data_IF_924102750368
#
_entry.id   IF_924102750368
#
_cell.length_a   1.000
_cell.length_b   1.000
_cell.length_c   1.000
_cell.angle_alpha   90.00
_cell.angle_beta   90.00
_cell.angle_gamma   90.00
#
_symmetry.space_group_name_H-M   'P 1'
#
loop_
_entity.id
_entity.type
_entity.pdbx_description
1 polymer ?
#
# COMPACT_ATOMS: atom_id res chain seq x y z
N UNK A 1 -3.50 19.41 -31.03
CA UNK A 1 -4.91 19.46 -30.38
C UNK A 1 -5.00 18.31 -29.44
N UNK A 2 -5.34 17.04 -29.78
CA UNK A 2 -5.10 15.93 -29.14
C UNK A 2 -4.41 16.10 -27.88
N UNK A 3 -2.91 16.37 -28.46
CA UNK A 3 -1.56 16.25 -27.07
C UNK A 3 -2.08 17.30 -26.41
N UNK A 4 -2.21 18.40 -26.46
CA UNK A 4 -2.70 19.73 -25.97
C UNK A 4 -4.07 19.51 -25.17
N UNK A 5 -5.06 18.77 -25.63
CA UNK A 5 -6.16 18.81 -24.62
C UNK A 5 -5.77 17.55 -23.69
N UNK A 6 -5.29 16.43 -23.67
CA UNK A 6 -4.85 15.21 -23.05
C UNK A 6 -3.83 15.98 -22.35
N UNK A 7 -2.63 16.75 -22.67
CA UNK A 7 -1.93 17.74 -21.77
C UNK A 7 -3.06 18.47 -20.77
N UNK A 8 -3.83 18.79 -20.80
CA UNK A 8 -4.21 20.03 -20.11
C UNK A 8 -5.58 19.13 -19.21
N UNK A 9 -5.73 17.40 -19.42
CA UNK A 9 -6.71 16.86 -18.69
C UNK A 9 -5.46 16.51 -17.86
N UNK A 10 -4.72 15.95 -18.42
CA UNK A 10 -3.57 15.54 -17.53
C UNK A 10 -3.07 16.15 -15.93
N UNK A 11 -3.00 17.72 -16.43
CA UNK A 11 -2.76 18.53 -15.50
C UNK A 11 -3.62 18.87 -14.59
N UNK A 12 -5.35 19.09 -14.91
CA UNK A 12 -6.11 18.84 -14.37
C UNK A 12 -6.62 17.35 -12.62
N UNK A 13 -6.20 16.20 -13.38
CA UNK A 13 -5.98 15.34 -12.79
C UNK A 13 -5.27 15.60 -11.71
N UNK A 14 -3.62 15.35 -11.94
CA UNK A 14 -2.60 15.81 -11.21
C UNK A 14 -3.03 16.74 -10.16
N UNK A 15 -3.68 17.60 -10.67
CA UNK A 15 -3.75 18.77 -9.56
C UNK A 15 -4.60 18.37 -8.25
N UNK A 16 -6.17 18.00 -9.55
CA UNK A 16 -6.80 16.92 -8.59
C UNK A 16 -6.26 16.18 -7.31
N UNK A 17 -5.60 15.34 -7.65
CA UNK A 17 -5.02 14.08 -6.99
C UNK A 17 -4.01 14.94 -6.12
N UNK A 18 -3.07 15.56 -6.40
CA UNK A 18 -1.84 16.24 -5.49
C UNK A 18 -2.75 17.34 -4.36
N UNK A 19 -4.19 17.50 -4.66
CA UNK A 19 -4.60 18.89 -3.99
C UNK A 19 -6.05 18.32 -3.02
N UNK A 20 -6.19 16.99 -3.50
CA UNK A 20 -7.20 16.24 -2.72
C UNK A 20 -6.61 15.76 -1.30
N UNK A 21 -7.29 15.48 -0.21
CA UNK A 21 -6.66 15.39 0.98
C UNK A 21 -6.49 14.03 1.38
N UNK A 22 -7.71 13.75 0.53
CA UNK A 22 -7.43 11.50 0.39
C UNK A 22 -6.69 11.23 -0.49
N UNK A 23 -6.40 11.33 -1.73
CA UNK A 23 -5.74 11.44 -2.59
C UNK A 23 -4.01 11.62 -1.85
N UNK A 24 -3.77 12.55 -1.04
CA UNK A 24 -2.69 13.18 -0.89
C UNK A 24 -2.21 12.54 0.09
N UNK A 25 -3.27 11.91 0.97
CA UNK A 25 -2.99 10.94 2.18
C UNK A 25 -2.13 9.83 1.80
N UNK A 26 -2.96 8.57 0.98
CA UNK A 26 -2.51 7.92 0.41
C UNK A 26 -0.84 7.70 -0.26
N UNK A 27 -0.86 9.14 -1.28
CA UNK A 27 0.41 9.12 -1.48
C UNK A 27 1.71 9.38 -0.39
N UNK A 28 0.95 9.95 0.27
CA UNK A 28 2.46 10.13 0.97
C UNK A 28 2.50 8.87 1.91
N UNK A 29 1.69 8.00 2.12
CA UNK A 29 1.91 6.49 2.68
C UNK A 29 2.40 6.11 1.83
N UNK A 30 2.03 6.06 0.67
CA UNK A 30 2.98 5.24 -0.21
C UNK A 30 4.36 5.65 -0.63
N UNK A 31 4.85 6.81 0.01
CA UNK A 31 6.02 7.55 -0.41
C UNK A 31 7.09 6.97 0.94
N UNK A 32 6.94 6.89 1.82
CA UNK A 32 7.39 6.01 2.83
C UNK A 32 7.63 4.03 3.18
N UNK A 33 8.87 4.33 3.50
CA UNK A 33 10.02 2.82 3.58
C UNK A 33 9.01 1.61 3.40
N UNK A 34 9.22 0.96 2.77
CA UNK A 34 8.20 -0.62 3.02
C UNK A 34 6.83 -0.12 2.88
N UNK A 35 5.99 0.90 2.60
CA UNK A 35 4.81 0.81 2.12
C UNK A 35 4.56 0.02 1.26
N UNK A 36 4.95 0.01 0.66
CA UNK A 36 4.31 -0.89 -1.23
C UNK A 36 4.35 -2.24 -1.05
N UNK A 37 5.74 -2.60 -0.20
CA UNK A 37 6.34 -4.07 0.62
C UNK A 37 4.61 -4.57 1.50
N UNK A 38 4.59 -3.43 1.90
CA UNK A 38 3.59 -3.98 3.20
C UNK A 38 2.46 -4.30 2.54
N UNK A 39 1.74 -3.56 1.60
CA UNK A 39 1.03 -3.70 1.04
C UNK A 39 0.53 -4.49 0.05
N UNK A 40 1.68 -5.34 -0.47
CA UNK A 40 1.93 -6.61 -0.97
C UNK A 40 1.75 -7.97 -0.48
N UNK A 41 2.20 -7.35 1.12
CA UNK A 41 2.29 -8.69 2.05
C UNK A 41 0.68 -8.50 2.70
N UNK A 42 -0.15 -7.98 2.48
CA UNK A 42 -1.64 -7.68 2.92
C UNK A 42 -2.18 -8.72 2.28
N UNK A 43 -1.87 -8.09 0.41
CA UNK A 43 -2.48 -8.71 -0.43
C UNK A 43 -2.19 -10.14 -0.55
N UNK A 44 -1.38 -10.64 -0.13
CA UNK A 44 -0.63 -11.92 -0.58
C UNK A 44 -1.75 -13.07 1.11
N UNK A 45 -2.19 -11.90 1.97
CA UNK A 45 -2.76 -12.13 3.29
C UNK A 45 -1.44 -12.73 4.47
N UNK A 46 -0.25 -11.98 4.66
CA UNK A 46 0.70 -12.14 5.57
C UNK A 46 0.90 -10.76 6.11
N UNK A 47 -0.59 -10.58 6.82
CA UNK A 47 -0.63 -8.92 7.64
C UNK A 47 -0.15 -9.44 8.96
N UNK A 48 0.21 -10.95 9.13
CA UNK A 48 0.53 -11.00 10.25
C UNK A 48 2.58 -10.88 10.88
N UNK A 49 3.40 -10.26 11.69
CA UNK A 49 4.11 -10.00 11.38
C UNK A 49 5.41 -11.60 11.22
N UNK A 50 4.76 -12.38 12.05
CA UNK A 50 5.50 -14.13 11.96
C UNK A 50 5.63 -14.17 10.38
N UNK A 51 4.53 -14.36 9.70
CA UNK A 51 3.81 -15.00 8.26
C UNK A 51 4.73 -13.35 7.28
N UNK A 52 5.08 -12.21 7.95
CA UNK A 52 5.25 -11.58 7.10
C UNK A 52 7.03 -11.39 6.75
N UNK A 53 7.23 -11.61 8.17
CA UNK A 53 8.94 -12.14 8.52
C UNK A 53 9.45 -13.18 7.69
N UNK A 54 8.65 -14.35 7.78
CA UNK A 54 9.21 -15.43 7.12
C UNK A 54 9.21 -15.17 5.36
N UNK A 55 8.11 -14.38 4.70
CA UNK A 55 8.11 -14.36 3.69
C UNK A 55 9.23 -13.25 2.86
N UNK A 56 9.81 -12.32 4.12
CA UNK A 56 10.65 -11.36 3.72
C UNK A 56 12.34 -12.01 3.52
N UNK A 57 12.38 -12.88 4.83
CA UNK A 57 13.26 -13.67 5.30
C UNK A 57 13.59 -14.75 3.71
N UNK A 58 13.02 -15.20 3.16
CA UNK A 58 13.12 -16.25 2.47
C UNK A 58 13.43 -15.75 1.10
N UNK A 59 12.57 -14.44 0.41
CA UNK A 59 13.03 -13.85 -0.28
C UNK A 59 14.53 -12.82 -0.54
N UNK A 60 14.91 -12.86 0.33
CA UNK A 60 16.50 -12.10 0.83
C UNK A 60 15.97 -10.69 1.20
N UNK A 61 14.64 -10.41 1.56
CA UNK A 61 14.69 -9.22 1.62
C UNK A 61 14.33 -8.54 3.17
N UNK A 62 14.27 -7.21 3.02
CA UNK A 62 14.85 -6.74 4.82
C UNK A 62 13.08 -5.76 4.80
N UNK A 63 12.99 -6.12 6.26
CA UNK A 63 11.64 -5.51 7.07
C UNK A 63 11.90 -5.64 8.28
N UNK A 64 11.81 -4.60 9.22
CA UNK A 64 12.01 -4.74 10.66
C UNK A 64 10.84 -4.59 11.14
N UNK A 65 10.48 -5.40 12.81
CA UNK A 65 8.88 -5.65 12.98
C UNK A 65 8.82 -3.97 13.51
N UNK A 66 9.32 -3.02 13.77
CA UNK A 66 8.96 -1.96 14.18
C UNK A 66 8.45 -0.85 12.25
N UNK A 67 9.11 -1.13 11.19
CA UNK A 67 8.71 -0.68 10.20
C UNK A 67 7.13 -1.35 9.63
N UNK A 68 7.43 -2.13 10.28
CA UNK A 68 6.01 -3.38 9.90
C UNK A 68 4.89 -2.43 10.17
N UNK A 69 5.23 -2.77 11.56
CA UNK A 69 3.94 -1.99 12.50
C UNK A 69 3.39 -0.63 12.18
N UNK A 70 4.57 0.10 12.31
CA UNK A 70 4.23 1.34 11.38
C UNK A 70 3.12 1.72 10.39
N UNK A 71 3.84 1.09 9.35
CA UNK A 71 2.84 0.86 8.19
C UNK A 71 1.74 0.60 8.33
N UNK A 72 1.64 -0.61 9.18
CA UNK A 72 0.32 -1.42 9.16
C UNK A 72 -0.66 -0.68 9.60
N UNK A 73 -0.47 0.15 10.71
CA UNK A 73 -1.05 1.55 11.42
C UNK A 73 -1.61 2.30 10.46
N UNK A 74 -0.49 2.79 9.43
CA UNK A 74 -0.88 4.20 8.60
C UNK A 74 -1.57 3.39 7.34
N UNK A 75 -1.60 2.27 7.03
CA UNK A 75 -2.60 1.85 5.98
C UNK A 75 -3.67 1.86 6.79
N UNK A 76 -4.32 0.76 8.33
CA UNK A 76 -5.69 0.96 8.62
C UNK A 76 -5.98 2.47 8.69
N UNK A 77 -5.47 3.18 9.38
CA UNK A 77 -5.99 4.50 9.11
C UNK A 77 -6.35 5.02 8.04
N UNK A 78 -5.98 4.71 6.92
CA UNK A 78 -6.83 5.19 5.00
C UNK A 78 -7.53 4.14 5.34
N UNK A 79 -8.08 3.43 6.12
CA UNK A 79 -8.91 2.32 5.36
C UNK A 79 -8.86 1.10 4.64
N UNK A 80 -7.45 1.08 4.47
CA UNK A 80 -7.00 0.15 2.95
C UNK A 80 -6.77 -1.52 3.98
N UNK A 81 -6.63 -1.24 5.23
CA UNK A 81 -6.85 -2.90 6.23
C UNK A 81 -7.84 -2.75 7.17
N UNK A 82 -7.79 -3.38 7.99
CA UNK A 82 -8.21 -3.57 9.18
C UNK A 82 -7.48 -4.45 10.04
N UNK A 83 -7.89 -4.48 11.75
CA UNK A 83 -6.88 -5.05 12.54
C UNK A 83 -8.00 -6.12 13.51
N UNK A 84 -7.50 -7.39 13.32
CA UNK A 84 -8.19 -8.31 14.54
C UNK A 84 -6.87 -8.84 15.40
N UNK A 85 -7.69 -8.57 16.53
CA UNK A 85 -6.98 -9.23 17.56
C UNK A 85 -6.89 -10.68 17.81
N UNK A 86 -5.71 -11.56 17.88
CA UNK A 86 -5.45 -13.06 17.66
C UNK A 86 -5.77 -13.18 18.95
N UNK A 87 -5.19 -13.00 19.81
CA UNK A 87 -4.64 -12.47 21.27
C UNK A 87 -4.50 -11.55 21.92
N UNK A 88 -3.96 -10.89 23.19
CA UNK A 88 -3.91 -10.03 23.97
C UNK A 88 -2.10 -8.82 23.31
N UNK A 89 -1.92 -10.09 22.81
CA UNK A 89 -0.62 -9.10 22.29
C UNK A 89 -0.31 -9.40 20.97
N UNK A 90 -1.11 -10.29 19.77
CA UNK A 90 -0.80 -10.01 18.44
C UNK A 90 -2.24 -9.83 17.93
N UNK A 91 -1.78 -9.29 16.65
CA UNK A 91 -2.58 -8.45 15.55
C UNK A 91 -2.44 -9.38 14.19
N UNK A 92 -3.19 -9.13 13.37
CA UNK A 92 -3.53 -9.90 12.19
C UNK A 92 -4.20 -8.44 11.70
N UNK A 93 -3.58 -8.11 10.54
CA UNK A 93 -4.30 -7.00 9.72
C UNK A 93 -4.73 -7.64 8.35
N UNK A 94 -5.56 -7.30 7.96
CA UNK A 94 -6.38 -7.83 6.82
C UNK A 94 -6.95 -6.74 5.64
N UNK A 95 -6.82 -6.96 4.58
CA UNK A 95 -7.06 -6.17 3.21
C UNK A 95 -8.61 -5.56 3.50
N UNK A 96 -8.88 -4.03 3.19
CA UNK A 96 -10.07 -4.29 3.10
C UNK A 96 -10.35 -4.56 1.69
N UNK A 97 -11.80 -4.29 1.36
CA UNK A 97 -12.42 -3.92 -0.67
C UNK A 97 -11.06 -2.80 -1.25
N UNK A 98 -11.18 -1.86 -0.44
CA UNK A 98 -10.30 -0.48 -0.99
C UNK A 98 -8.48 -1.16 -0.90
N UNK A 99 -8.10 -2.17 0.02
CA UNK A 99 -6.71 -2.17 0.16
C UNK A 99 -6.54 -3.22 -0.81
N UNK A 100 -7.28 -3.87 -1.10
CA UNK A 100 -7.26 -5.06 -2.06
C UNK A 100 -7.09 -4.42 -3.51
N UNK A 101 -7.96 -3.46 -3.69
CA UNK A 101 -8.25 -2.56 -4.98
C UNK A 101 -7.01 -1.47 -5.27
N UNK A 102 -6.08 -0.93 -4.10
CA UNK A 102 -5.05 -0.77 -4.12
C UNK A 102 -3.71 -1.17 -4.64
N UNK A 103 -3.85 -2.47 -3.91
CA UNK A 103 -2.79 -3.13 -4.09
C UNK A 103 -2.92 -4.22 -5.51
N UNK A 104 -4.02 -4.18 -6.12
CA UNK A 104 -4.33 -4.93 -7.16
C UNK A 104 -3.36 -4.41 -8.37
N UNK A 105 -4.18 -2.72 -8.31
CA UNK A 105 -3.78 -1.27 -9.39
C UNK A 105 -2.10 -1.20 -8.96
N UNK A 106 -1.19 -1.35 -8.10
CA UNK A 106 0.21 -1.69 -7.98
C UNK A 106 0.67 -2.65 -8.47
N UNK A 107 -0.01 -3.72 -8.58
CA UNK A 107 0.32 -4.70 -9.02
C UNK A 107 0.21 -4.95 -10.65
N UNK A 108 -0.39 -4.19 -11.41
CA UNK A 108 -1.11 -3.91 -12.49
C UNK A 108 -0.05 -2.88 -12.61
N UNK A 109 0.56 -1.84 -12.05
CA UNK A 109 1.72 -1.13 -12.70
C UNK A 109 2.74 -1.51 -12.96
N UNK A 110 3.35 -2.37 -12.06
CA UNK A 110 4.63 -2.72 -11.98
C UNK A 110 4.35 -4.19 -13.39
N UNK A 111 3.32 -4.56 -13.76
CA UNK A 111 3.22 -5.40 -14.52
C UNK A 111 3.13 -5.00 -16.33
N UNK A 112 2.87 -3.97 -16.10
CA UNK A 112 2.54 -2.64 -17.21
C UNK A 112 3.97 -2.31 -17.45
N UNK A 113 4.85 -1.68 -16.73
CA UNK A 113 6.36 -2.19 -16.63
C UNK A 113 6.94 -2.71 -17.58
N UNK A 114 6.66 -3.88 -17.89
CA UNK A 114 7.21 -4.55 -18.37
C UNK A 114 9.03 -5.32 -18.30
N UNK A 115 9.90 -4.82 -17.38
CA UNK A 115 11.44 -4.78 -17.43
C UNK A 115 11.64 -5.85 -16.95
#
# INVERSE_FOLDING_TARGET
>A
MKAKMTNSGAEEKVKYILTNPKYSAIKAMLEKDHAIDCLFLLHLGRGKWKEAKEFMRENKLTLSDGTFRARMIEIEGLGLAKSERIDPLKKLYVKTALGEKVAKLLLGFFDELNI
#
